data_IF_978221107490
#
_entry.id   IF_978221107490
#
_cell.length_a   1.000
_cell.length_b   1.000
_cell.length_c   1.000
_cell.angle_alpha   90.00
_cell.angle_beta   90.00
_cell.angle_gamma   90.00
#
_symmetry.space_group_name_H-M   'P 1'
#
loop_
_entity.id
_entity.type
_entity.pdbx_description
1 polymer ?
#
# COMPACT_ATOMS: atom_id res chain seq x y z
N UNK A 1 -32.64 -43.73 25.81
CA UNK A 1 -32.58 -43.68 24.48
C UNK A 1 -33.63 -42.59 23.49
N UNK A 2 -32.44 -41.83 23.33
CA UNK A 2 -31.22 -41.20 23.14
C UNK A 2 -31.13 -39.97 23.53
N UNK A 3 -29.68 -39.71 24.34
CA UNK A 3 -29.28 -38.69 24.61
C UNK A 3 -28.24 -38.14 23.70
N UNK A 4 -27.88 -37.41 22.68
CA UNK A 4 -27.24 -37.18 21.75
C UNK A 4 -26.63 -35.50 22.03
N UNK A 5 -25.22 -35.40 22.19
CA UNK A 5 -25.04 -34.23 22.66
C UNK A 5 -24.42 -32.92 22.10
N UNK A 6 -24.93 -31.79 22.87
CA UNK A 6 -24.47 -30.54 22.40
C UNK A 6 -22.92 -30.85 22.65
N UNK A 7 -22.07 -30.79 20.89
CA UNK A 7 -21.15 -30.57 21.67
C UNK A 7 -20.91 -28.75 20.90
N UNK A 8 -20.83 -28.01 22.34
CA UNK A 8 -20.50 -26.76 22.53
C UNK A 8 -18.85 -26.78 22.05
N UNK A 9 -18.66 -26.63 20.64
CA UNK A 9 -17.24 -26.19 20.26
C UNK A 9 -16.88 -24.81 21.03
N UNK A 10 -16.24 -25.07 22.23
CA UNK A 10 -15.20 -23.60 22.48
C UNK A 10 -14.26 -23.56 21.69
N UNK A 11 -14.09 -23.18 20.62
CA UNK A 11 -12.83 -22.15 19.91
C UNK A 11 -12.32 -21.27 21.24
N UNK A 12 -11.59 -21.64 21.58
CA UNK A 12 -10.42 -20.77 22.34
C UNK A 12 -9.82 -19.80 21.05
N UNK A 13 -10.83 -18.91 20.91
CA UNK A 13 -9.89 -17.51 19.71
C UNK A 13 -8.54 -17.02 20.87
N UNK A 14 -7.79 -17.70 20.74
CA UNK A 14 -6.50 -17.58 21.16
C UNK A 14 -6.35 -16.31 20.37
N UNK A 15 -5.86 -15.22 21.68
CA UNK A 15 -6.18 -13.97 20.92
C UNK A 15 -4.99 -13.24 20.15
N UNK A 16 -4.49 -14.32 19.03
CA UNK A 16 -3.61 -14.10 17.99
C UNK A 16 -3.78 -13.28 17.15
N UNK A 17 -3.63 -11.75 17.38
CA UNK A 17 -4.01 -11.16 15.77
C UNK A 17 -3.51 -11.44 14.42
N UNK A 18 -4.30 -11.98 13.67
CA UNK A 18 -3.83 -12.43 12.25
C UNK A 18 -3.05 -11.33 11.76
N UNK A 19 -2.28 -11.41 10.60
CA UNK A 19 -1.54 -11.18 9.90
C UNK A 19 -1.56 -10.00 9.62
N UNK A 20 -3.07 -9.67 9.32
CA UNK A 20 -3.46 -8.70 8.23
C UNK A 20 -3.94 -7.57 9.14
N UNK A 21 -4.67 -8.12 9.88
CA UNK A 21 -5.57 -7.27 11.28
C UNK A 21 -4.18 -6.54 11.97
N UNK A 22 -2.78 -7.42 12.37
CA UNK A 22 -1.77 -6.59 13.02
C UNK A 22 -0.70 -5.75 12.32
N UNK A 23 -0.72 -5.92 10.89
CA UNK A 23 -0.08 -5.24 9.77
C UNK A 23 -1.24 -3.96 10.10
N UNK A 24 -2.68 -3.73 9.87
CA UNK A 24 -3.20 -2.76 9.16
C UNK A 24 -3.16 -1.75 10.83
N UNK A 25 -2.89 -2.25 11.84
CA UNK A 25 -3.20 -1.96 13.08
C UNK A 25 -1.70 -1.03 13.46
N UNK A 26 -1.00 -1.67 12.98
CA UNK A 26 0.57 -0.86 13.35
C UNK A 26 0.52 0.87 13.19
N UNK A 27 1.44 1.32 13.88
CA UNK A 27 1.54 3.08 13.86
C UNK A 27 1.99 3.14 12.88
N UNK A 28 1.44 4.14 11.79
CA UNK A 28 1.45 4.57 10.49
C UNK A 28 0.72 3.84 9.35
N UNK A 29 0.00 2.69 9.52
CA UNK A 29 -0.33 2.02 8.59
C UNK A 29 -2.46 2.09 8.49
N UNK A 30 -2.73 3.26 8.95
CA UNK A 30 -4.14 3.62 9.51
C UNK A 30 -4.82 3.89 8.03
N UNK A 31 -4.17 4.53 6.49
CA UNK A 31 -4.45 4.55 5.55
C UNK A 31 -4.64 3.09 4.84
N UNK A 32 -4.71 1.99 5.28
CA UNK A 32 -4.95 0.37 4.80
C UNK A 32 -6.27 0.20 4.95
N UNK A 33 -7.28 -0.23 4.67
CA UNK A 33 -7.91 -1.27 5.10
C UNK A 33 -7.46 -2.67 5.14
N UNK A 34 -8.54 -3.52 5.92
CA UNK A 34 -7.88 -5.08 5.93
C UNK A 34 -8.53 -5.37 4.21
N UNK A 35 -7.75 -6.31 3.77
CA UNK A 35 -7.89 -7.24 2.23
C UNK A 35 -8.65 -8.31 3.32
N UNK A 36 -9.69 -9.15 2.29
CA UNK A 36 -10.46 -10.14 2.65
C UNK A 36 -9.80 -11.11 2.18
N UNK A 37 -9.18 -12.02 3.38
CA UNK A 37 -8.38 -13.74 3.08
C UNK A 37 -8.82 -13.94 1.47
N UNK A 38 -10.31 -14.45 1.27
CA UNK A 38 -11.04 -15.06 0.18
C UNK A 38 -10.29 -14.29 -1.17
N UNK A 39 -10.04 -12.82 -1.00
CA UNK A 39 -9.54 -12.28 -2.31
C UNK A 39 -8.05 -12.59 -2.70
N UNK A 40 -7.43 -12.89 -1.92
CA UNK A 40 -5.98 -12.97 -1.77
C UNK A 40 -6.04 -14.59 -2.21
N UNK A 41 -6.40 -15.61 -1.59
CA UNK A 41 -6.52 -17.59 -1.99
C UNK A 41 -6.84 -16.94 -3.13
N UNK A 42 -7.33 -15.85 -4.10
CA UNK A 42 -7.79 -16.68 -5.44
C UNK A 42 -6.49 -15.49 -6.42
N UNK A 43 -5.59 -16.70 -6.39
CA UNK A 43 -4.53 -16.39 -7.91
C UNK A 43 -4.78 -15.74 -9.02
N UNK A 44 -6.29 -15.61 -9.81
CA UNK A 44 -6.36 -14.63 -10.72
C UNK A 44 -6.44 -13.34 -10.11
N UNK A 45 -6.50 -12.56 -8.99
CA UNK A 45 -6.41 -11.70 -8.30
C UNK A 45 -4.64 -10.70 -8.02
N UNK A 46 -4.12 -12.33 -8.13
CA UNK A 46 -2.55 -12.20 -7.73
C UNK A 46 -1.91 -11.96 -8.87
N UNK A 47 -2.22 -12.13 -9.72
CA UNK A 47 -1.77 -12.50 -11.49
C UNK A 47 -0.21 -11.41 -11.63
N UNK A 48 0.74 -11.75 -11.69
CA UNK A 48 1.84 -10.83 -12.33
C UNK A 48 2.65 -10.81 -11.22
N UNK A 49 2.03 -10.52 -9.64
CA UNK A 49 2.86 -10.10 -8.74
C UNK A 49 4.16 -10.90 -8.56
N UNK A 50 3.99 -12.28 -8.59
CA UNK A 50 4.96 -13.03 -8.22
C UNK A 50 6.24 -13.09 -9.24
N UNK A 51 6.20 -11.98 -10.14
CA UNK A 51 7.55 -11.49 -10.86
C UNK A 51 7.95 -10.48 -10.28
N UNK A 52 7.51 -9.83 -9.39
CA UNK A 52 7.53 -8.15 -8.98
C UNK A 52 8.29 -8.56 -7.70
N UNK A 53 8.21 -9.77 -6.25
CA UNK A 53 8.34 -9.76 -5.20
C UNK A 53 8.94 -10.50 -4.92
N UNK A 54 10.27 -10.40 -4.54
CA UNK A 54 11.24 -11.80 -4.04
C UNK A 54 10.64 -12.59 -2.99
N UNK A 55 10.50 -13.65 -3.27
CA UNK A 55 10.06 -14.95 -2.11
C UNK A 55 8.84 -15.01 -1.52
N UNK A 56 7.91 -14.86 -3.07
CA UNK A 56 6.90 -14.57 -3.10
C UNK A 56 5.70 -15.42 -2.04
N UNK A 57 6.58 -17.08 -2.50
CA UNK A 57 5.24 -17.91 -1.96
C UNK A 57 5.63 -17.82 -0.06
N UNK A 58 6.60 -17.65 0.18
CA UNK A 58 6.81 -17.64 1.79
C UNK A 58 6.27 -16.06 2.07
N UNK A 59 6.08 -14.85 1.60
CA UNK A 59 5.50 -13.73 1.80
C UNK A 59 4.29 -13.73 1.56
N UNK A 60 3.49 -14.98 0.85
CA UNK A 60 2.06 -14.80 0.40
C UNK A 60 2.00 -15.93 2.26
N UNK A 61 2.27 -17.52 2.27
CA UNK A 61 2.00 -17.74 3.00
C UNK A 61 2.53 -17.15 4.79
N UNK A 62 2.73 -16.36 5.04
CA UNK A 62 3.12 -15.55 6.12
C UNK A 62 1.92 -14.13 6.08
N UNK A 63 1.78 -13.82 4.94
CA UNK A 63 0.00 -13.39 5.24
C UNK A 63 -0.91 -13.84 4.95
N UNK A 64 -0.85 -15.01 4.97
CA UNK A 64 -2.25 -15.96 5.36
C UNK A 64 -2.06 -16.67 6.21
N UNK A 65 -1.28 -16.32 7.31
CA UNK A 65 -1.02 -16.98 8.70
C UNK A 65 -0.28 -19.08 8.38
N UNK A 66 -0.16 -19.06 7.38
CA UNK A 66 0.08 -20.64 6.88
C UNK A 66 1.08 -20.95 7.38
N UNK A 67 2.04 -19.92 7.75
CA UNK A 67 3.37 -20.69 8.64
C UNK A 67 2.48 -21.33 9.65
N UNK A 68 3.02 -22.35 9.88
CA UNK A 68 2.57 -23.70 10.98
C UNK A 68 3.67 -23.94 11.36
N UNK A 69 3.99 -23.15 12.93
CA UNK A 69 4.82 -23.90 13.85
C UNK A 69 6.34 -24.23 13.23
N UNK A 70 6.86 -24.18 11.66
CA UNK A 70 7.45 -25.11 11.58
C UNK A 70 9.57 -25.11 11.69
N UNK A 71 9.60 -23.62 12.25
CA UNK A 71 10.09 -22.56 12.44
C UNK A 71 11.01 -23.05 13.95
N UNK A 72 9.89 -23.52 14.67
CA UNK A 72 10.28 -23.78 15.88
C UNK A 72 11.26 -25.17 16.11
N UNK A 73 10.49 -26.04 15.53
CA UNK A 73 10.98 -27.50 15.48
C UNK A 73 12.55 -27.26 15.47
N UNK A 74 12.79 -27.06 14.53
CA UNK A 74 14.31 -26.86 13.83
C UNK A 74 15.66 -25.81 14.74
N UNK A 75 14.74 -25.80 15.71
CA UNK A 75 15.69 -24.67 16.71
C UNK A 75 15.46 -25.34 18.05
N UNK A 76 15.07 -26.87 18.14
CA UNK A 76 14.69 -26.88 19.39
C UNK A 76 15.62 -28.81 19.44
N UNK A 77 15.88 -29.37 18.16
CA UNK A 77 16.52 -30.31 17.95
C UNK A 77 18.38 -30.20 17.48
N UNK A 78 18.84 -29.56 17.71
CA UNK A 78 20.36 -28.77 17.84
C UNK A 78 21.16 -29.14 19.14
N UNK A 79 20.75 -29.65 19.87
CA UNK A 79 21.04 -29.73 21.21
C UNK A 79 21.49 -31.29 22.10
N UNK A 80 22.15 -32.21 21.38
CA UNK A 80 22.86 -33.47 22.35
C UNK A 80 24.32 -33.80 21.14
N UNK A 81 25.28 -33.26 21.70
CA UNK A 81 26.62 -34.07 20.84
C UNK A 81 27.63 -34.33 22.42
N UNK A 82 27.60 -34.46 23.77
CA UNK A 82 28.42 -34.45 24.31
C UNK A 82 28.29 -36.11 24.89
N UNK A 83 29.63 -36.78 24.65
CA UNK A 83 30.27 -37.28 25.53
C UNK A 83 29.96 -38.93 25.19
N UNK A 84 30.33 -39.71 23.88
CA UNK A 84 31.56 -41.04 24.61
C UNK A 84 32.74 -40.83 23.98
N UNK A 85 33.78 -41.11 24.01
CA UNK A 85 35.09 -41.38 23.88
C UNK A 85 35.50 -42.66 24.57
N UNK A 86 35.45 -43.73 23.79
CA UNK A 86 36.85 -44.34 24.14
C UNK A 86 36.74 -45.84 23.48
N UNK A 87 38.08 -46.33 22.58
CA UNK A 87 38.73 -47.57 22.63
C UNK A 87 37.79 -48.49 21.37
N UNK A 88 38.50 -48.76 20.65
CA UNK A 88 39.70 -49.92 20.26
C UNK A 88 40.22 -49.46 18.88
N UNK A 89 41.93 -50.01 19.28
CA UNK A 89 43.25 -49.76 18.14
C UNK A 89 43.30 -51.46 17.20
N UNK A 90 43.57 -50.68 15.84
CA UNK A 90 44.42 -51.60 14.77
C UNK A 90 43.66 -51.16 13.89
N UNK A 91 44.40 -50.98 12.45
CA UNK A 91 46.16 -51.38 12.56
C UNK A 91 46.06 -51.24 11.04
N UNK A 92 46.99 -51.10 9.92
CA UNK A 92 46.98 -51.71 8.41
C UNK A 92 47.48 -50.64 7.97
N UNK A 93 48.53 -50.81 7.26
CA UNK A 93 49.18 -49.97 6.06
C UNK A 93 48.51 -50.36 4.85
N UNK A 94 48.59 -48.88 3.66
CA UNK A 94 49.00 -49.57 2.71
C UNK A 94 48.83 -47.92 1.28
N UNK A 95 49.40 -47.87 1.20
CA UNK A 95 49.87 -46.53 0.02
C UNK A 95 49.25 -46.89 -1.50
N UNK A 96 48.75 -46.07 -2.25
CA UNK A 96 48.24 -45.93 -3.81
C UNK A 96 47.76 -44.76 -4.16
N UNK A 97 48.49 -44.16 -5.47
CA UNK A 97 48.19 -43.22 -6.22
C UNK A 97 46.59 -43.65 -6.90
N UNK A 98 45.74 -42.60 -7.09
CA UNK A 98 44.41 -42.78 -7.91
C UNK A 98 44.33 -41.21 -8.13
N UNK A 99 44.12 -40.55 -9.54
CA UNK A 99 43.83 -39.11 -9.94
C UNK A 99 41.98 -39.36 -10.07
N UNK A 100 41.51 -38.98 -9.43
CA UNK A 100 39.65 -38.87 -9.16
C UNK A 100 39.56 -36.92 -8.57
N UNK A 101 39.18 -36.63 -9.43
CA UNK A 101 38.56 -35.68 -10.10
C UNK A 101 37.28 -35.44 -8.74
N UNK A 102 37.95 -34.63 -7.81
CA UNK A 102 36.44 -34.72 -6.55
C UNK A 102 35.74 -33.56 -6.95
N UNK A 103 34.72 -33.34 -7.28
CA UNK A 103 33.41 -32.95 -7.42
C UNK A 103 33.19 -31.98 -6.10
N UNK A 104 32.98 -30.93 -6.19
CA UNK A 104 32.44 -30.49 -4.17
C UNK A 104 31.30 -31.45 -3.82
N UNK A 105 31.13 -31.34 -2.57
CA UNK A 105 29.86 -31.76 -2.23
C UNK A 105 29.16 -30.63 -2.11
N UNK A 106 27.73 -30.53 -3.02
CA UNK A 106 26.87 -29.70 -3.21
C UNK A 106 26.16 -29.94 -2.12
N UNK A 107 27.11 -29.14 -1.21
CA UNK A 107 26.09 -28.03 -0.21
C UNK A 107 25.02 -27.52 -0.86
N UNK A 108 24.00 -27.82 -1.22
CA UNK A 108 22.66 -27.44 -0.92
C UNK A 108 22.22 -26.91 0.20
N UNK A 109 22.65 -26.30 0.88
CA UNK A 109 23.04 -24.83 1.83
C UNK A 109 21.23 -24.70 2.48
N UNK A 110 20.42 -25.27 2.78
CA UNK A 110 18.91 -24.72 2.92
C UNK A 110 19.29 -23.24 3.64
N UNK A 111 19.24 -22.53 2.74
CA UNK A 111 19.71 -21.23 2.77
C UNK A 111 18.59 -20.63 3.41
N UNK A 112 18.77 -20.12 4.94
CA UNK A 112 17.74 -19.91 5.54
C UNK A 112 17.67 -18.57 5.51
N UNK A 113 16.68 -17.76 4.87
CA UNK A 113 16.21 -16.64 4.31
C UNK A 113 15.50 -15.97 5.64
N UNK A 114 16.28 -14.70 5.80
CA UNK A 114 16.36 -14.23 7.19
C UNK A 114 15.36 -14.03 7.37
N UNK A 115 13.87 -13.78 8.08
CA UNK A 115 13.01 -13.77 8.64
C UNK A 115 12.36 -11.98 8.41
N UNK A 116 13.62 -11.27 8.46
CA UNK A 116 13.15 -10.01 8.45
C UNK A 116 13.08 -9.47 6.43
N UNK A 117 13.94 -10.29 6.23
CA UNK A 117 13.43 -10.27 4.38
C UNK A 117 12.19 -10.70 4.09
N UNK A 118 11.81 -11.84 4.50
CA UNK A 118 10.60 -12.13 4.35
C UNK A 118 9.34 -11.73 4.74
N UNK A 119 9.37 -10.75 5.69
CA UNK A 119 8.50 -9.65 6.70
C UNK A 119 8.47 -8.51 5.71
N UNK A 120 9.81 -8.05 4.64
CA UNK A 120 9.52 -7.16 4.30
C UNK A 120 8.95 -7.36 2.84
N UNK A 121 9.48 -8.58 2.32
CA UNK A 121 8.50 -8.98 1.54
C UNK A 121 7.22 -9.06 1.06
N UNK A 122 6.19 -9.52 2.28
CA UNK A 122 5.05 -9.59 2.62
C UNK A 122 4.45 -8.48 2.79
N UNK A 123 4.85 -7.54 3.50
CA UNK A 123 4.44 -5.94 3.48
C UNK A 123 4.47 -5.49 1.89
N UNK A 124 5.73 -5.45 1.39
CA UNK A 124 5.33 -5.00 -0.18
C UNK A 124 4.10 -5.66 -0.71
N UNK A 125 4.46 -7.19 -0.67
CA UNK A 125 3.14 -7.93 -1.64
C UNK A 125 1.57 -7.73 -1.04
N UNK A 126 1.56 -7.70 0.13
CA UNK A 126 0.17 -6.91 1.12
C UNK A 126 -0.12 -5.73 0.56
N UNK A 127 1.09 -4.46 0.28
CA UNK A 127 0.98 -3.38 -0.37
C UNK A 127 0.61 -3.25 -1.87
N UNK A 128 0.63 -4.23 -2.54
CA UNK A 128 0.61 -3.99 -4.13
C UNK A 128 -1.07 -5.05 -4.40
N UNK A 129 -1.72 -5.87 -3.17
CA UNK A 129 -2.78 -6.51 -3.04
C UNK A 129 -3.44 -5.55 -2.57
N UNK A 130 -3.73 -4.85 -1.54
CA UNK A 130 -4.52 -3.84 -1.47
C UNK A 130 -4.12 -2.73 -2.49
N UNK A 131 -3.31 -2.20 -3.19
CA UNK A 131 -4.03 -1.03 -4.50
C UNK A 131 -4.68 -1.80 -5.72
N UNK A 132 -5.01 -3.48 -5.49
CA UNK A 132 -5.74 -4.18 -6.77
C UNK A 132 -6.86 -4.20 -6.02
N UNK A 133 -7.23 -4.23 -4.80
CA UNK A 133 -8.36 -4.57 -3.91
C UNK A 133 -9.01 -3.36 -3.69
N UNK A 134 -8.70 -2.08 -3.21
CA UNK A 134 -9.30 -1.31 -3.59
C UNK A 134 -9.86 -0.49 -4.28
N UNK A 135 -9.38 -1.09 -5.62
CA UNK A 135 -10.16 -0.83 -7.36
C UNK A 135 -11.63 -1.75 -7.30
N UNK A 136 -11.59 -2.87 -6.43
CA UNK A 136 -13.17 -3.84 -6.64
C UNK A 136 -14.36 -2.95 -5.89
N UNK A 137 -15.54 -3.23 -5.70
CA UNK A 137 -16.60 -2.65 -5.15
C UNK A 137 -16.55 -2.98 -3.70
N UNK A 138 -16.20 -4.05 -2.81
CA UNK A 138 -15.76 -3.89 -1.52
C UNK A 138 -14.76 -3.16 -0.83
N UNK A 139 -13.53 -3.63 -1.74
CA UNK A 139 -12.53 -2.53 -1.44
C UNK A 139 -12.56 -1.09 -1.49
N UNK A 140 -13.63 -0.60 -2.24
CA UNK A 140 -14.02 0.81 -2.64
C UNK A 140 -15.09 1.36 -1.43
N UNK A 141 -15.91 -0.02 -0.99
CA UNK A 141 -16.39 0.62 0.61
C UNK A 141 -15.88 0.35 2.31
N UNK A 142 -14.94 -0.50 2.05
CA UNK A 142 -13.74 -0.59 2.72
C UNK A 142 -13.35 1.12 2.71
N UNK A 143 -12.99 1.69 1.86
CA UNK A 143 -12.37 2.69 1.64
C UNK A 143 -12.96 3.98 2.14
N UNK A 144 -14.11 3.77 1.99
CA UNK A 144 -15.17 4.84 2.24
C UNK A 144 -15.37 5.18 3.05
N UNK A 145 -15.79 3.91 4.29
CA UNK A 145 -15.78 3.67 5.92
C UNK A 145 -14.84 4.57 6.39
N UNK A 146 -13.15 4.73 6.20
CA UNK A 146 -12.51 5.06 6.49
C UNK A 146 -12.27 6.77 6.07
N UNK A 147 -13.05 6.86 5.15
CA UNK A 147 -13.08 8.32 4.45
C UNK A 147 -14.13 9.26 5.17
N UNK A 148 -15.46 8.51 5.31
CA UNK A 148 -16.43 9.12 6.13
C UNK A 148 -15.48 9.84 7.54
N UNK A 149 -15.02 8.85 8.25
CA UNK A 149 -14.43 9.17 9.81
C UNK A 149 -13.42 10.13 9.52
N UNK A 150 -12.89 10.40 8.41
CA UNK A 150 -11.77 11.51 8.03
C UNK A 150 -10.52 10.70 8.38
N UNK A 151 -10.09 9.37 8.37
CA UNK A 151 -8.63 9.08 8.64
C UNK A 151 -7.78 8.81 7.85
N UNK A 152 -8.00 9.45 6.64
CA UNK A 152 -6.69 9.99 5.70
C UNK A 152 -6.93 11.58 6.35
N UNK A 153 -7.80 12.01 7.05
CA UNK A 153 -7.49 13.66 7.17
C UNK A 153 -8.13 14.35 6.01
N UNK A 154 -7.77 15.51 6.41
CA UNK A 154 -8.75 16.77 5.78
C UNK A 154 -8.03 17.73 4.85
N UNK A 155 -8.02 18.57 3.95
CA UNK A 155 -7.59 19.53 2.68
C UNK A 155 -7.07 20.42 3.43
N UNK A 156 -5.65 20.67 3.81
CA UNK A 156 -5.58 22.14 3.86
C UNK A 156 -5.73 23.26 3.88
N UNK A 157 -6.11 23.37 2.87
CA UNK A 157 -6.59 24.58 2.20
C UNK A 157 -8.11 25.14 2.69
N UNK A 158 -8.04 26.01 3.15
CA UNK A 158 -9.24 27.50 3.89
C UNK A 158 -10.07 27.13 3.20
N UNK A 159 -10.35 27.19 1.99
CA UNK A 159 -11.43 27.18 1.20
C UNK A 159 -12.37 26.14 0.35
N UNK A 160 -11.31 25.06 1.00
CA UNK A 160 -12.06 23.18 0.80
C UNK A 160 -12.66 23.15 2.21
N UNK A 161 -12.54 24.06 2.98
CA UNK A 161 -13.77 23.70 4.49
C UNK A 161 -12.84 22.05 5.14
N UNK A 162 -12.63 21.85 5.00
CA UNK A 162 -11.80 20.41 5.86
C UNK A 162 -12.43 19.84 4.92
N UNK A 163 -12.59 19.73 3.49
CA UNK A 163 -12.83 18.35 2.62
C UNK A 163 -12.11 17.16 2.99
N UNK A 164 -12.53 15.69 2.89
CA UNK A 164 -11.53 14.56 3.52
C UNK A 164 -10.85 14.44 2.34
N UNK A 165 -9.75 13.63 2.54
CA UNK A 165 -8.45 13.08 1.79
C UNK A 165 -8.93 11.78 1.37
N UNK A 166 -8.53 11.51 -0.07
CA UNK A 166 -8.24 9.91 -0.12
C UNK A 166 -6.46 9.86 -0.83
N UNK A 167 -6.30 8.41 -0.38
CA UNK A 167 -4.42 8.07 -0.51
C UNK A 167 -4.20 8.14 -1.77
N UNK A 168 -3.44 8.35 -2.54
CA UNK A 168 -3.49 8.79 -3.94
C UNK A 168 -1.70 8.06 -4.19
N UNK A 169 -1.20 7.30 -4.75
CA UNK A 169 -0.12 7.07 -5.59
C UNK A 169 0.53 8.45 -6.77
N UNK A 170 1.69 8.85 -6.80
CA UNK A 170 1.91 9.51 -7.95
C UNK A 170 2.65 8.04 -9.07
N UNK A 171 2.92 7.17 -8.98
CA UNK A 171 3.13 6.13 -9.77
C UNK A 171 2.80 4.54 -9.05
N UNK A 172 2.45 3.47 -10.06
CA UNK A 172 2.24 2.48 -9.70
C UNK A 172 3.15 1.75 -9.18
N UNK A 173 4.33 1.85 -9.86
CA UNK A 173 6.02 1.00 -9.34
C UNK A 173 6.65 1.58 -7.78
N UNK A 174 6.70 0.70 -6.81
CA UNK A 174 7.33 0.39 -5.72
C UNK A 174 8.57 1.26 -5.66
N UNK A 175 9.20 2.21 -4.91
CA UNK A 175 10.07 2.99 -4.76
C UNK A 175 10.39 4.26 -5.14
N UNK A 176 9.33 4.92 -5.71
CA UNK A 176 8.94 5.82 -6.60
C UNK A 176 9.54 6.90 -5.89
N UNK A 177 7.69 7.23 -5.61
CA UNK A 177 7.36 8.13 -4.50
C UNK A 177 6.48 7.88 -3.16
N UNK A 178 6.08 8.45 -2.44
CA UNK A 178 5.52 7.75 -0.94
C UNK A 178 4.19 8.58 -1.39
N UNK A 179 3.35 7.89 -0.76
CA UNK A 179 1.72 7.99 -0.90
C UNK A 179 1.37 9.90 -0.49
N UNK A 180 0.27 10.15 -1.31
CA UNK A 180 0.07 11.48 -1.64
C UNK A 180 -1.13 11.55 -1.11
N UNK A 181 -1.95 12.27 -0.88
CA UNK A 181 -2.94 12.80 -0.49
C UNK A 181 -4.07 13.53 -1.38
N UNK A 182 -4.91 13.49 -1.96
CA UNK A 182 -6.02 14.03 -3.07
C UNK A 182 -6.95 14.49 -2.37
N UNK A 183 -7.59 15.87 -2.71
CA UNK A 183 -8.37 16.26 -2.31
C UNK A 183 -9.55 16.49 -3.63
N UNK A 184 -10.84 15.78 -3.67
CA UNK A 184 -11.65 15.67 -4.74
C UNK A 184 -12.29 17.42 -4.76
N UNK A 185 -12.34 18.34 -3.79
CA UNK A 185 -12.72 19.86 -4.00
C UNK A 185 -11.94 20.55 -4.71
N UNK A 186 -10.56 20.54 -4.12
CA UNK A 186 -9.73 21.05 -4.78
C UNK A 186 -8.98 20.40 -6.12
N UNK A 187 -9.32 19.32 -6.19
CA UNK A 187 -8.17 18.45 -7.03
C UNK A 187 -6.63 18.63 -7.18
N UNK A 188 -6.36 18.69 -6.11
CA UNK A 188 -5.07 18.87 -6.39
C UNK A 188 -4.46 17.76 -4.85
N UNK A 189 -2.87 17.56 -5.01
CA UNK A 189 -2.33 16.65 -3.99
C UNK A 189 -1.49 17.23 -3.20
N UNK A 190 -1.17 16.36 -1.57
CA UNK A 190 -0.81 16.89 -0.29
C UNK A 190 -0.24 16.25 0.19
N UNK A 191 1.02 16.12 0.51
CA UNK A 191 1.85 15.23 1.79
C UNK A 191 0.56 15.01 2.83
N UNK A 192 0.95 13.78 3.24
CA UNK A 192 0.27 13.63 5.10
C UNK A 192 0.50 15.07 5.80
N UNK A 193 0.21 14.87 6.49
CA UNK A 193 0.25 15.77 7.82
C UNK A 193 1.20 15.15 8.80
N UNK A 194 0.70 14.14 8.98
CA UNK A 194 2.02 13.42 10.09
C UNK A 194 2.95 12.61 9.40
N UNK A 195 3.88 13.05 9.67
CA UNK A 195 5.78 12.40 9.26
C UNK A 195 5.69 10.70 9.16
N UNK A 196 4.92 10.28 10.02
CA UNK A 196 4.51 8.72 10.40
C UNK A 196 4.39 7.96 8.76
N UNK A 197 2.73 8.86 8.22
CA UNK A 197 2.79 8.34 6.77
C UNK A 197 3.60 8.58 5.69
N UNK A 198 4.79 9.33 6.07
CA UNK A 198 5.68 9.87 4.65
C UNK A 198 6.60 8.78 4.16
N UNK A 199 6.54 7.56 5.32
CA UNK A 199 7.29 6.44 4.43
C UNK A 199 6.95 5.36 3.91
N UNK A 200 5.19 5.28 4.04
CA UNK A 200 4.41 4.43 2.82
C UNK A 200 4.33 4.51 1.63
N UNK A 201 4.22 3.68 0.70
CA UNK A 201 4.87 3.63 -0.48
C UNK A 201 3.52 4.01 -1.08
N UNK A 202 3.64 5.02 -2.27
CA UNK A 202 2.33 5.67 -3.14
C UNK A 202 1.56 4.85 -3.69
N UNK A 203 2.46 3.39 -4.52
CA UNK A 203 1.99 2.08 -5.28
C UNK A 203 1.11 1.54 -4.09
N UNK A 204 1.16 1.17 -3.16
CA UNK A 204 -0.31 0.22 -2.38
C UNK A 204 -1.54 1.48 -2.63
N UNK A 205 -1.67 2.37 -3.04
CA UNK A 205 -2.80 2.84 -3.44
C UNK A 205 -3.03 3.15 -4.91
N UNK A 206 -1.93 3.23 -5.59
CA UNK A 206 -1.94 3.28 -6.78
C UNK A 206 -2.38 4.72 -6.99
N UNK A 207 -1.97 5.08 -8.40
CA UNK A 207 -2.83 6.30 -8.93
C UNK A 207 -4.08 6.67 -9.47
N UNK A 208 -5.41 5.31 -10.13
CA UNK A 208 -6.10 5.18 -10.00
C UNK A 208 -7.12 5.40 -9.30
N UNK A 209 -6.78 5.09 -7.51
CA UNK A 209 -8.17 4.99 -6.75
C UNK A 209 -8.50 6.26 -6.42
N UNK A 210 -8.17 7.24 -6.50
CA UNK A 210 -9.30 8.44 -6.41
C UNK A 210 -10.16 8.74 -7.29
N UNK A 211 -9.86 8.44 -8.47
CA UNK A 211 -10.59 8.85 -10.07
C UNK A 211 -11.18 7.29 -9.46
N UNK A 212 -11.66 6.63 -9.59
CA UNK A 212 -12.14 5.25 -9.58
C UNK A 212 -13.30 5.35 -8.29
N UNK A 213 -12.84 5.91 -7.44
CA UNK A 213 -13.89 5.99 -6.15
C UNK A 213 -14.87 7.07 -6.53
N UNK A 214 -14.62 8.30 -6.98
CA UNK A 214 -15.48 9.29 -7.12
C UNK A 214 -16.33 8.95 -8.24
N UNK A 215 -15.99 7.97 -9.16
CA UNK A 215 -17.02 7.94 -9.79
C UNK A 215 -18.14 6.69 -9.72
N UNK A 216 -17.69 6.15 -8.04
CA UNK A 216 -19.02 4.63 -7.97
C UNK A 216 -19.32 5.85 -7.11
N UNK A 217 -19.23 6.81 -6.28
CA UNK A 217 -19.69 7.44 -5.27
C UNK A 217 -20.22 8.87 -5.76
N UNK A 218 -21.23 8.76 -6.93
CA UNK A 218 -21.72 9.71 -7.81
C UNK A 218 -21.93 10.97 -6.84
N UNK A 219 -22.65 11.18 -5.48
CA UNK A 219 -23.19 11.79 -4.32
C UNK A 219 -21.76 12.88 -3.71
N UNK A 220 -20.78 12.10 -4.01
CA UNK A 220 -19.77 12.98 -3.49
C UNK A 220 -19.08 13.93 -4.70
N UNK A 221 -19.40 13.07 -6.17
CA UNK A 221 -19.08 14.32 -7.28
C UNK A 221 -19.85 15.10 -7.18
N UNK A 222 -21.00 15.04 -7.17
CA UNK A 222 -21.94 16.02 -7.10
C UNK A 222 -21.63 17.01 -6.13
N UNK A 223 -21.79 16.75 -5.01
CA UNK A 223 -21.70 17.44 -4.02
C UNK A 223 -19.94 18.27 -3.90
N UNK A 224 -18.73 17.93 -4.68
CA UNK A 224 -17.62 18.49 -4.90
C UNK A 224 -17.94 19.84 -6.15
N UNK A 225 -18.67 19.23 -6.87
CA UNK A 225 -19.23 20.03 -7.69
C UNK A 225 -19.94 21.28 -7.58
N UNK A 226 -20.41 21.09 -6.56
CA UNK A 226 -21.22 22.33 -5.78
C UNK A 226 -20.89 23.19 -4.72
N UNK A 227 -19.66 22.54 -4.56
CA UNK A 227 -18.84 23.57 -3.84
C UNK A 227 -18.36 24.46 -4.65
N UNK A 228 -17.90 25.80 -3.82
CA UNK A 228 -17.68 27.17 -4.11
C UNK A 228 -16.15 27.22 -4.22
N UNK A 229 -15.67 27.66 -5.32
CA UNK A 229 -14.32 27.51 -6.03
C UNK A 229 -13.58 28.88 -5.90
N UNK A 230 -14.04 29.55 -4.53
CA UNK A 230 -13.27 30.59 -3.90
C UNK A 230 -11.56 30.34 -4.50
N UNK A 231 -11.11 30.99 -4.91
CA UNK A 231 -9.57 31.11 -4.17
C UNK A 231 -9.10 32.45 -3.55
N UNK A 232 -8.05 32.05 -2.29
CA UNK A 232 -7.98 33.36 -1.76
C UNK A 232 -7.34 34.50 -2.54
N UNK A 233 -7.38 35.73 -2.36
CA UNK A 233 -7.21 36.98 -2.57
C UNK A 233 -6.10 37.45 -1.53
N UNK A 234 -4.85 37.98 -1.50
CA UNK A 234 -4.40 38.46 -0.46
C UNK A 234 -4.59 40.23 -1.16
N UNK A 235 -4.83 41.27 -0.01
CA UNK A 235 -4.94 42.21 0.25
C UNK A 235 -4.29 42.82 1.03
N UNK A 236 -3.70 43.76 1.17
CA UNK A 236 -3.36 45.14 1.85
C UNK A 236 -3.41 46.45 1.89
N UNK A 237 -4.24 46.35 3.53
CA UNK A 237 -5.12 47.76 3.63
C UNK A 237 -6.11 47.73 2.75
N UNK A 238 -6.77 46.79 2.44
CA UNK A 238 -7.98 46.38 1.79
C UNK A 238 -8.20 45.96 0.29
N UNK A 239 -7.12 46.92 0.13
CA UNK A 239 -6.85 46.96 -1.63
C UNK A 239 -6.05 45.08 -2.04
N UNK A 240 -6.74 44.26 -3.18
CA UNK A 240 -6.33 43.97 -3.64
C UNK A 240 -4.80 44.17 -4.11
N UNK A 241 -4.27 43.12 -4.13
CA UNK A 241 -2.53 43.41 -4.31
C UNK A 241 -2.47 42.80 -6.34
N UNK A 242 -1.67 43.79 -6.61
CA UNK A 242 -1.47 43.71 -8.12
C UNK A 242 -1.02 42.38 -8.84
N UNK A 243 -1.30 42.04 -10.12
CA UNK A 243 -0.85 40.18 -10.78
C UNK A 243 0.89 40.58 -10.85
N UNK A 244 1.18 41.98 -11.50
CA UNK A 244 2.41 42.39 -11.82
C UNK A 244 3.51 42.69 -10.50
N UNK A 245 2.59 42.51 -9.34
CA UNK A 245 4.10 43.28 -8.16
C UNK A 245 4.70 41.16 -7.81
N UNK A 246 5.63 41.78 -7.56
CA UNK A 246 6.38 40.87 -6.66
C UNK A 246 5.82 39.95 -6.10
N UNK A 247 5.07 40.10 -5.33
CA UNK A 247 4.66 39.41 -4.61
C UNK A 247 3.52 38.96 -4.65
N UNK A 248 2.73 39.21 -5.90
CA UNK A 248 1.55 39.18 -7.05
C UNK A 248 1.08 37.87 -6.53
N UNK A 249 0.18 37.50 -6.56
CA UNK A 249 -0.30 35.77 -7.27
C UNK A 249 0.46 35.33 -8.04
N UNK A 250 1.22 34.61 -7.97
CA UNK A 250 1.83 33.52 -8.91
C UNK A 250 1.02 32.39 -9.03
N UNK A 251 1.06 32.36 -10.46
CA UNK A 251 0.08 30.94 -11.23
C UNK A 251 -1.10 30.88 -10.57
N UNK A 252 -2.01 31.94 -10.63
CA UNK A 252 -3.36 31.96 -10.20
C UNK A 252 -4.03 30.97 -11.10
N UNK A 253 -3.80 30.93 -12.62
CA UNK A 253 -4.53 30.74 -13.47
C UNK A 253 -4.48 28.89 -13.25
N UNK A 254 -3.70 28.22 -12.40
CA UNK A 254 -3.63 26.59 -12.00
C UNK A 254 -4.74 26.54 -11.49
N UNK A 255 -5.22 27.07 -10.73
CA UNK A 255 -6.40 27.08 -9.63
C UNK A 255 -7.81 27.93 -9.95
N UNK A 256 -7.69 28.55 -11.42
CA UNK A 256 -8.80 29.17 -11.76
C UNK A 256 -9.91 28.04 -12.42
N UNK A 257 -11.41 28.84 -11.78
CA UNK A 257 -12.25 27.59 -12.33
C UNK A 257 -13.30 28.61 -13.35
N UNK A 258 -13.64 28.17 -14.35
CA UNK A 258 -14.82 28.37 -15.40
C UNK A 258 -15.61 29.84 -14.62
N UNK A 259 -15.74 30.66 -14.74
CA UNK A 259 -16.74 31.41 -14.19
C UNK A 259 -17.48 32.65 -15.20
N UNK A 260 -16.87 32.80 -16.34
CA UNK A 260 -18.05 33.66 -17.65
C UNK A 260 -18.53 32.16 -18.52
N UNK A 261 -19.31 32.29 -19.42
CA UNK A 261 -19.90 31.59 -20.39
C UNK A 261 -18.75 30.97 -21.17
N UNK A 262 -17.94 31.79 -21.62
CA UNK A 262 -16.79 31.92 -22.72
C UNK A 262 -16.16 30.58 -22.06
N UNK A 263 -15.48 31.03 -20.71
CA UNK A 263 -14.48 30.07 -19.82
C UNK A 263 -14.81 28.64 -20.23
N UNK A 264 -16.67 28.67 -19.79
CA UNK A 264 -17.10 27.53 -19.60
C UNK A 264 -16.97 26.91 -20.76
N UNK A 265 -16.99 27.22 -22.41
CA UNK A 265 -17.54 27.00 -23.69
C UNK A 265 -15.93 26.72 -23.95
N UNK A 266 -14.78 27.15 -23.60
CA UNK A 266 -13.02 26.69 -23.73
C UNK A 266 -13.09 25.57 -22.54
N UNK A 267 -13.53 25.44 -21.17
CA UNK A 267 -13.01 24.31 -20.56
C UNK A 267 -13.94 23.05 -21.30
N UNK A 268 -14.95 23.15 -21.73
CA UNK A 268 -15.37 21.87 -22.39
C UNK A 268 -14.70 21.30 -24.22
N UNK A 269 -14.15 22.39 -24.64
CA UNK A 269 -13.34 22.21 -25.94
C UNK A 269 -11.84 21.01 -24.71
N UNK A 270 -11.91 21.87 -23.91
CA UNK A 270 -9.88 21.32 -23.44
C UNK A 270 -10.41 19.64 -23.23
N UNK A 271 -11.92 18.96 -22.71
CA UNK A 271 -12.00 17.86 -22.20
C UNK A 271 -11.50 16.68 -23.59
N UNK A 272 -11.55 17.39 -24.70
CA UNK A 272 -11.09 16.18 -25.57
C UNK A 272 -9.88 16.65 -26.45
N UNK A 273 -9.60 17.58 -25.97
CA UNK A 273 -7.97 18.31 -26.85
C UNK A 273 -7.42 19.37 -26.39
N UNK A 274 -5.94 18.69 -26.77
CA UNK A 274 -4.89 19.88 -26.33
C UNK A 274 -4.93 21.09 -26.91
N UNK A 275 -5.52 22.14 -26.69
CA UNK A 275 -5.68 23.16 -27.01
C UNK A 275 -4.08 23.44 -28.29
N UNK A 276 -3.97 23.89 -29.24
CA UNK A 276 -3.01 24.44 -29.98
C UNK A 276 -2.79 26.10 -29.65
N UNK A 277 -1.41 26.01 -29.22
CA UNK A 277 -1.17 27.64 -28.36
C UNK A 277 -1.13 28.30 -30.17
N UNK A 278 -1.86 29.49 -30.12
CA UNK A 278 -1.50 30.11 -31.05
C UNK A 278 -0.37 30.83 -31.17
N UNK A 279 0.28 30.62 -32.30
CA UNK A 279 1.46 31.25 -32.28
C UNK A 279 1.25 32.98 -31.82
N UNK A 280 1.97 33.34 -31.43
CA UNK A 280 1.96 34.91 -30.31
C UNK A 280 2.95 35.20 -31.51
N UNK A 281 1.92 35.67 -32.45
CA UNK A 281 2.55 36.94 -33.53
C UNK A 281 2.47 37.89 -32.76
#
# INVERSE_FOLDING_TARGET
MSFMEEVSDVSESSNYDEWISSFCSRFGHEFFCQVPTDFIEDDFNLTGLSQEIPHYRRALDLILDLVSLSDEEEESMGGDATRTAALTSNGGTDQNNGNGRRTPPTNQDGQTVNKSIIEHCAEQLYGLIHARYILTKQGLQAMAEKFDHKEFGTCPRYYCGGMQLLPCGLSDTVGKNTVRLYCASCQDLYLPHSSRHLCLEGAFWGTSFPGVFLKHFKELEDYVEQKNKNVYRLRIFGFALAKESISGPRMEWLRQYPSTEAEWEEFVKCEYEILKLKDLE
#
